data_IF_640559824190
#
_entry.id   IF_640559824190
#
_cell.length_a   1.000
_cell.length_b   1.000
_cell.length_c   1.000
_cell.angle_alpha   90.00
_cell.angle_beta   90.00
_cell.angle_gamma   90.00
#
_symmetry.space_group_name_H-M   'P 1'
#
loop_
_entity.id
_entity.type
_entity.pdbx_description
1 polymer ?
#
# COMPACT_ATOMS: atom_id res chain seq x y z
N UNK A 1 28.67 -1.19 15.68
CA UNK A 1 27.79 -1.91 15.41
C UNK A 1 28.77 -3.42 16.04
N UNK A 2 29.50 -3.36 16.47
CA UNK A 2 30.98 -4.61 17.02
C UNK A 2 30.14 -5.45 18.53
N UNK A 3 28.66 -4.97 19.22
CA UNK A 3 28.28 -5.51 19.82
C UNK A 3 27.78 -6.86 20.02
N UNK A 4 27.16 -7.28 18.97
CA UNK A 4 26.42 -8.40 18.87
C UNK A 4 27.32 -9.83 18.38
N UNK A 5 28.56 -9.61 18.26
CA UNK A 5 29.41 -10.65 17.35
C UNK A 5 29.97 -11.29 18.61
N UNK A 6 30.48 -10.75 19.44
CA UNK A 6 31.21 -11.21 21.01
C UNK A 6 30.66 -12.23 21.73
N UNK A 7 29.55 -12.52 21.69
CA UNK A 7 28.28 -12.95 22.78
C UNK A 7 28.47 -14.27 22.31
N UNK A 8 28.87 -15.00 21.21
CA UNK A 8 29.02 -16.31 20.44
C UNK A 8 29.72 -17.03 19.72
N UNK A 9 30.87 -17.16 20.53
CA UNK A 9 31.59 -18.13 20.11
C UNK A 9 31.80 -20.15 20.57
N UNK A 10 30.34 -20.32 21.28
CA UNK A 10 30.64 -21.68 21.40
C UNK A 10 29.10 -22.39 21.26
N UNK A 11 29.67 -23.48 20.95
CA UNK A 11 28.43 -24.23 20.41
C UNK A 11 27.43 -24.33 22.23
N UNK A 12 26.27 -24.04 21.68
CA UNK A 12 25.73 -24.01 22.55
C UNK A 12 24.37 -24.75 23.04
N UNK A 13 24.72 -25.52 23.34
CA UNK A 13 23.40 -26.64 23.66
C UNK A 13 22.84 -26.17 25.38
N UNK A 14 21.82 -25.35 25.02
CA UNK A 14 20.94 -25.13 26.09
C UNK A 14 20.06 -25.80 26.08
N UNK A 15 19.59 -27.19 26.88
CA UNK A 15 18.64 -27.57 26.64
C UNK A 15 17.25 -27.29 28.23
N UNK A 16 16.61 -27.27 27.44
CA UNK A 16 14.84 -26.35 28.57
C UNK A 16 15.06 -27.92 29.26
N UNK A 17 14.56 -28.20 30.76
CA UNK A 17 14.35 -29.02 31.39
C UNK A 17 12.83 -28.59 31.57
N UNK A 18 12.20 -29.32 31.10
CA UNK A 18 10.61 -29.95 30.65
C UNK A 18 9.90 -30.92 31.15
N UNK A 19 10.09 -31.13 32.31
CA UNK A 19 8.58 -32.25 33.19
C UNK A 19 7.23 -31.86 31.91
N UNK A 20 7.24 -32.95 30.84
CA UNK A 20 5.77 -32.48 29.94
C UNK A 20 4.45 -32.81 30.19
N UNK A 21 4.96 -34.22 31.07
CA UNK A 21 3.44 -34.83 31.62
C UNK A 21 3.13 -34.69 33.24
N UNK A 22 4.15 -34.22 34.05
CA UNK A 22 3.50 -33.77 35.20
C UNK A 22 3.60 -35.07 36.37
N UNK A 23 4.38 -36.17 35.80
CA UNK A 23 5.02 -37.54 36.43
C UNK A 23 6.76 -37.50 37.64
N UNK A 24 6.28 -36.30 37.13
CA UNK A 24 8.02 -36.60 38.46
C UNK A 24 9.08 -36.67 37.89
N UNK A 25 9.41 -37.13 36.35
CA UNK A 25 10.11 -37.50 35.47
C UNK A 25 10.59 -36.23 34.44
N UNK A 26 12.03 -36.08 34.21
CA UNK A 26 12.39 -35.29 33.68
C UNK A 26 12.61 -36.02 32.19
N UNK A 27 11.20 -36.14 30.98
CA UNK A 27 11.26 -36.95 29.79
C UNK A 27 12.69 -36.67 28.64
N UNK A 28 13.57 -35.32 29.28
CA UNK A 28 14.43 -35.16 28.46
C UNK A 28 15.50 -34.70 29.68
N UNK A 29 15.76 -35.89 30.01
CA UNK A 29 17.14 -36.13 31.12
C UNK A 29 18.12 -36.13 30.13
N UNK A 30 19.10 -34.74 29.97
CA UNK A 30 20.52 -35.20 29.35
C UNK A 30 21.20 -34.12 30.04
N UNK A 31 22.33 -34.15 30.75
CA UNK A 31 22.98 -33.23 32.17
C UNK A 31 23.18 -32.02 31.66
N UNK A 32 23.01 -31.27 32.36
CA UNK A 32 22.85 -30.04 32.84
C UNK A 32 24.48 -29.81 32.39
N UNK A 33 25.30 -29.28 31.83
CA UNK A 33 26.41 -28.61 31.42
C UNK A 33 25.82 -26.99 31.90
N UNK A 34 25.98 -26.24 32.40
CA UNK A 34 26.01 -25.12 32.21
C UNK A 34 26.40 -24.57 31.69
N UNK A 35 26.43 -23.60 30.41
CA UNK A 35 27.18 -22.99 29.22
C UNK A 35 27.37 -21.93 30.55
N UNK A 36 28.88 -21.55 30.07
CA UNK A 36 29.94 -20.24 30.23
C UNK A 36 29.39 -19.29 29.81
N UNK A 37 28.43 -18.55 29.83
CA UNK A 37 27.91 -18.03 29.12
C UNK A 37 28.63 -16.64 29.86
N UNK A 38 30.13 -16.01 29.17
CA UNK A 38 30.74 -15.46 29.74
C UNK A 38 30.22 -14.01 28.96
N UNK A 39 28.85 -13.51 30.35
CA UNK A 39 28.53 -12.31 29.99
C UNK A 39 29.42 -11.25 30.63
N UNK A 40 29.57 -10.28 29.45
CA UNK A 40 30.42 -8.71 29.55
C UNK A 40 30.23 -8.61 31.03
N UNK A 41 31.29 -8.15 31.27
CA UNK A 41 31.40 -7.48 33.09
C UNK A 41 30.13 -6.39 33.51
N UNK A 42 29.46 -5.33 32.60
CA UNK A 42 28.18 -5.07 32.31
C UNK A 42 27.27 -5.18 32.88
N UNK A 43 26.53 -6.94 32.43
CA UNK A 43 25.63 -7.81 32.43
C UNK A 43 25.90 -8.95 33.79
N UNK A 44 26.60 -8.55 34.80
CA UNK A 44 27.09 -9.13 35.85
C UNK A 44 26.82 -8.21 37.25
N UNK A 45 26.29 -6.99 37.24
CA UNK A 45 25.72 -6.69 38.43
C UNK A 45 24.39 -5.95 38.10
N UNK A 46 22.90 -6.69 38.15
CA UNK A 46 22.17 -6.76 37.57
C UNK A 46 20.50 -6.65 38.12
N UNK A 47 20.59 -6.79 39.42
CA UNK A 47 19.86 -5.93 40.23
C UNK A 47 18.54 -5.00 39.52
N UNK A 48 19.49 -3.90 39.13
CA UNK A 48 18.64 -2.69 38.78
C UNK A 48 18.78 -2.77 36.81
N UNK A 49 18.66 -3.74 36.34
CA UNK A 49 18.61 -3.97 34.46
C UNK A 49 17.39 -5.07 34.35
N UNK A 50 16.45 -4.06 33.21
CA UNK A 50 15.84 -4.61 32.34
C UNK A 50 15.99 -5.37 31.29
N UNK A 51 16.03 -6.36 31.16
CA UNK A 51 16.36 -7.05 29.44
C UNK A 51 15.27 -6.96 28.52
N UNK A 52 15.35 -6.57 27.23
CA UNK A 52 14.54 -6.26 26.16
C UNK A 52 14.82 -7.06 25.19
N UNK A 53 14.63 -8.07 24.75
CA UNK A 53 14.28 -9.14 23.56
C UNK A 53 13.22 -8.58 23.10
N UNK A 54 13.99 -8.31 21.66
CA UNK A 54 12.78 -7.66 20.21
C UNK A 54 12.75 -8.54 18.94
N UNK A 55 11.82 -8.60 18.38
CA UNK A 55 11.72 -9.61 16.68
C UNK A 55 12.54 -10.59 17.10
N UNK A 56 11.93 -11.58 18.51
CA UNK A 56 12.51 -13.14 18.70
C UNK A 56 12.24 -13.77 17.52
N UNK A 57 10.50 -13.48 17.06
CA UNK A 57 10.45 -14.47 15.76
C UNK A 57 11.19 -14.29 14.49
N UNK A 58 12.01 -13.64 14.44
CA UNK A 58 12.91 -13.26 13.87
C UNK A 58 14.42 -14.04 13.62
N UNK A 59 14.67 -14.36 14.82
CA UNK A 59 16.07 -14.79 15.32
C UNK A 59 16.03 -16.21 14.88
N UNK A 60 17.36 -16.45 14.36
CA UNK A 60 17.98 -17.62 13.31
C UNK A 60 17.93 -18.66 14.48
N UNK A 61 17.79 -18.44 15.87
CA UNK A 61 18.15 -19.48 17.18
C UNK A 61 16.42 -20.05 17.13
N UNK A 62 16.53 -21.44 17.16
CA UNK A 62 15.30 -22.28 17.20
C UNK A 62 14.91 -21.90 18.81
N UNK A 63 13.51 -21.61 18.87
CA UNK A 63 12.53 -20.66 19.67
C UNK A 63 12.83 -21.31 20.90
N UNK A 64 12.92 -22.87 21.28
CA UNK A 64 12.92 -23.42 21.92
C UNK A 64 14.33 -23.30 22.98
N UNK A 65 15.56 -22.78 22.18
CA UNK A 65 16.36 -22.83 22.49
C UNK A 65 16.76 -21.54 23.10
N UNK A 66 16.24 -20.34 22.02
CA UNK A 66 16.03 -18.95 22.69
C UNK A 66 15.61 -18.94 23.85
N UNK A 67 14.11 -19.36 24.30
CA UNK A 67 13.44 -19.30 25.10
C UNK A 67 14.31 -19.98 26.57
N UNK A 68 14.77 -21.04 26.33
CA UNK A 68 15.81 -21.68 27.26
C UNK A 68 16.93 -20.96 27.75
N UNK A 69 17.80 -19.79 26.75
CA UNK A 69 18.45 -18.85 27.15
C UNK A 69 17.50 -17.75 28.45
N UNK A 70 16.88 -17.39 27.64
CA UNK A 70 16.01 -16.44 28.34
C UNK A 70 15.48 -17.08 29.71
N UNK A 71 15.08 -18.16 29.91
CA UNK A 71 15.24 -18.99 31.22
C UNK A 71 16.12 -18.78 32.08
N UNK A 72 16.90 -18.74 31.55
CA UNK A 72 18.25 -18.75 32.46
C UNK A 72 18.57 -17.10 33.51
N UNK A 73 18.25 -16.44 32.58
CA UNK A 73 18.10 -14.80 32.82
C UNK A 73 17.55 -15.06 34.11
N UNK A 74 15.93 -15.40 33.87
CA UNK A 74 14.81 -14.66 34.83
C UNK A 74 15.30 -16.00 35.85
N UNK A 75 15.29 -16.79 35.83
CA UNK A 75 15.36 -18.00 37.09
C UNK A 75 16.59 -18.20 37.81
N UNK A 76 17.60 -18.17 37.29
CA UNK A 76 18.82 -18.29 37.74
C UNK A 76 19.32 -17.23 38.03
N UNK A 77 19.77 -15.84 37.62
CA UNK A 77 20.16 -14.56 37.30
C UNK A 77 19.28 -13.37 38.01
N UNK A 78 17.76 -13.84 37.97
CA UNK A 78 16.92 -12.60 38.78
C UNK A 78 16.86 -11.51 37.80
N UNK A 79 16.80 -11.19 36.50
CA UNK A 79 16.76 -10.81 35.99
C UNK A 79 15.58 -10.29 35.43
N UNK A 80 14.63 -8.96 35.35
CA UNK A 80 13.34 -8.87 34.77
C UNK A 80 13.67 -8.66 33.11
N UNK A 81 12.94 -9.32 32.64
CA UNK A 81 12.52 -9.47 31.35
C UNK A 81 11.43 -9.27 30.60
N UNK A 82 11.32 -8.55 29.50
CA UNK A 82 10.46 -8.13 28.39
C UNK A 82 10.53 -8.85 27.16
N UNK A 83 9.74 -9.67 26.63
CA UNK A 83 9.37 -10.00 24.99
C UNK A 83 8.68 -8.85 24.24
N UNK A 84 9.47 -8.79 23.27
CA UNK A 84 8.69 -7.79 22.29
C UNK A 84 8.85 -9.30 20.76
N UNK A 85 6.99 -9.27 20.46
CA UNK A 85 7.56 -10.67 19.45
C UNK A 85 5.86 -10.39 18.92
N UNK A 86 5.69 -10.83 17.63
CA UNK A 86 4.95 -11.28 17.03
C UNK A 86 4.52 -12.82 17.29
N UNK A 87 3.90 -13.00 18.35
CA UNK A 87 3.31 -14.28 18.97
C UNK A 87 2.31 -15.16 18.00
N UNK A 88 1.76 -14.55 17.02
CA UNK A 88 1.29 -15.18 16.14
C UNK A 88 2.14 -15.99 15.30
N UNK A 89 3.30 -15.43 15.14
CA UNK A 89 4.53 -16.13 14.28
C UNK A 89 5.57 -17.46 15.46
N UNK A 90 4.98 -17.27 16.68
CA UNK A 90 5.73 -18.06 17.57
C UNK A 90 4.89 -19.33 17.61
N UNK A 91 3.53 -19.37 17.70
CA UNK A 91 2.57 -20.24 18.12
C UNK A 91 2.81 -21.07 17.01
N UNK A 92 3.44 -20.81 16.17
CA UNK A 92 3.42 -21.87 14.75
C UNK A 92 4.55 -23.33 15.56
N UNK A 93 4.95 -23.16 16.57
CA UNK A 93 5.60 -23.80 17.41
C UNK A 93 5.02 -24.63 18.07
N UNK A 94 4.73 -25.72 18.27
CA UNK A 94 3.73 -26.26 19.25
C UNK A 94 4.42 -26.73 20.59
N UNK A 95 5.93 -26.91 20.36
CA UNK A 95 6.44 -26.56 21.76
C UNK A 95 6.16 -25.18 22.64
N UNK A 96 6.04 -23.91 21.78
CA UNK A 96 6.06 -22.76 22.02
C UNK A 96 5.41 -22.29 23.68
N UNK A 97 3.96 -22.73 23.48
CA UNK A 97 2.86 -22.60 24.42
C UNK A 97 3.00 -23.40 25.56
N UNK A 98 3.83 -24.84 25.72
CA UNK A 98 4.17 -25.00 26.77
C UNK A 98 5.06 -24.48 27.46
N UNK A 99 6.30 -24.25 26.62
CA UNK A 99 7.33 -22.97 27.31
C UNK A 99 6.93 -21.97 28.00
N UNK A 100 5.83 -21.23 27.27
CA UNK A 100 5.11 -19.97 27.47
C UNK A 100 4.60 -19.75 28.82
N UNK A 101 3.76 -21.21 29.12
CA UNK A 101 2.63 -21.41 30.04
C UNK A 101 3.98 -21.30 31.48
N UNK A 102 5.19 -21.76 31.27
CA UNK A 102 6.44 -21.83 32.59
C UNK A 102 7.11 -20.76 32.69
N UNK A 103 7.26 -20.10 32.13
CA UNK A 103 7.98 -18.82 31.78
C UNK A 103 7.72 -17.24 31.66
N UNK A 104 6.12 -17.37 30.83
CA UNK A 104 5.93 -15.89 30.41
C UNK A 104 4.94 -16.00 31.75
N UNK A 105 5.40 -14.50 32.55
CA UNK A 105 4.23 -14.46 33.38
C UNK A 105 3.48 -13.14 33.01
N UNK A 106 3.48 -12.76 32.47
CA UNK A 106 1.87 -11.86 31.72
C UNK A 106 2.25 -11.05 30.43
N UNK A 107 1.10 -11.48 29.60
CA UNK A 107 1.54 -11.07 28.17
C UNK A 107 0.36 -9.86 27.47
N UNK A 108 0.71 -8.73 27.18
CA UNK A 108 -0.07 -7.83 26.91
C UNK A 108 -0.25 -7.57 24.98
N UNK A 109 -1.35 -7.85 24.07
CA UNK A 109 -1.62 -7.47 23.03
C UNK A 109 -1.47 -5.73 23.29
N UNK A 110 -0.67 -5.28 22.11
CA UNK A 110 -0.52 -3.96 21.76
C UNK A 110 -1.26 -4.20 20.28
N UNK A 111 -2.12 -3.44 20.44
CA UNK A 111 -3.24 -2.90 19.18
C UNK A 111 -3.09 -1.36 19.06
N UNK A 112 -2.61 -1.10 17.29
CA UNK A 112 -2.54 0.72 17.17
C UNK A 112 -3.61 1.03 16.99
N UNK A 113 -3.94 2.15 17.55
CA UNK A 113 -4.42 3.41 17.30
C UNK A 113 -4.78 3.91 16.26
N UNK A 114 -5.45 3.69 15.22
CA UNK A 114 -5.35 4.52 14.18
C UNK A 114 -5.42 6.49 14.16
N UNK A 115 -6.31 6.78 15.25
CA UNK A 115 -6.34 8.10 15.24
C UNK A 115 -5.35 8.58 15.64
N UNK A 116 -4.94 8.24 17.36
CA UNK A 116 -3.41 8.90 17.95
C UNK A 116 -2.42 8.67 17.05
N UNK A 117 -2.22 7.55 16.00
CA UNK A 117 -1.12 7.38 15.38
C UNK A 117 -1.21 8.83 13.99
N UNK A 118 -2.30 8.48 13.37
CA UNK A 118 -2.52 9.58 12.38
C UNK A 118 -2.21 10.95 13.06
N UNK A 119 -2.51 11.66 13.95
CA UNK A 119 -2.30 12.54 14.52
C UNK A 119 -0.63 12.40 15.29
N UNK A 120 -0.08 11.42 15.34
CA UNK A 120 1.37 11.65 15.67
C UNK A 120 1.98 11.82 14.45
N UNK A 121 1.91 10.99 13.42
CA UNK A 121 2.54 11.06 11.93
C UNK A 121 1.91 12.26 11.21
N UNK A 122 1.11 12.95 11.32
CA UNK A 122 1.07 14.37 10.42
C UNK A 122 1.41 15.79 11.44
N UNK A 123 1.18 15.32 12.97
CA UNK A 123 2.30 16.27 13.62
C UNK A 123 3.66 16.32 13.54
N UNK A 124 4.60 14.88 13.46
CA UNK A 124 5.84 14.68 13.07
C UNK A 124 6.20 15.91 11.95
N UNK A 125 5.72 16.01 11.10
CA UNK A 125 5.19 16.54 9.30
C UNK A 125 5.16 18.21 9.86
N UNK A 126 4.26 18.12 10.31
CA UNK A 126 3.69 19.72 10.36
C UNK A 126 2.56 20.26 9.11
N UNK A 127 1.96 18.81 8.80
CA UNK A 127 1.40 19.13 7.61
C UNK A 127 -0.70 18.79 8.01
N UNK A 128 -0.72 19.29 9.36
CA UNK A 128 -1.82 18.74 10.55
C UNK A 128 -3.05 19.53 9.60
N UNK A 129 -2.84 20.33 9.22
CA UNK A 129 -3.86 21.43 8.58
C UNK A 129 -3.98 20.88 7.24
N UNK A 130 -3.04 20.43 6.52
CA UNK A 130 -3.43 19.86 4.89
C UNK A 130 -4.25 18.19 5.28
N UNK A 131 -3.80 17.68 6.35
CA UNK A 131 -4.63 16.16 5.81
C UNK A 131 -5.81 16.05 6.59
N UNK A 132 -6.01 16.61 7.73
CA UNK A 132 -7.03 17.30 8.47
C UNK A 132 -8.49 17.03 7.63
N UNK A 133 -8.66 17.19 6.86
CA UNK A 133 -10.10 17.68 5.54
C UNK A 133 -10.00 16.10 4.81
N UNK A 134 -9.17 15.04 5.07
CA UNK A 134 -8.60 13.81 4.72
C UNK A 134 -8.46 12.90 5.33
N UNK A 135 -8.69 12.98 6.90
CA UNK A 135 -8.63 12.23 7.41
C UNK A 135 -9.80 10.40 7.43
N UNK A 136 -10.70 11.15 7.16
CA UNK A 136 -11.77 9.86 7.22
C UNK A 136 -11.39 8.96 5.52
N UNK A 137 -10.67 9.66 4.65
CA UNK A 137 -10.63 9.15 3.40
C UNK A 137 -9.21 8.47 3.78
N UNK A 138 -8.10 8.30 4.29
CA UNK A 138 -6.83 7.81 4.46
C UNK A 138 -7.34 6.97 5.50
N UNK A 139 -8.32 7.09 6.50
CA UNK A 139 -8.91 5.77 7.48
C UNK A 139 -9.30 4.75 6.49
N UNK A 140 -10.49 4.94 5.67
CA UNK A 140 -10.95 4.05 5.29
C UNK A 140 -9.97 3.50 4.12
N UNK A 141 -9.48 4.51 3.46
CA UNK A 141 -8.55 3.50 2.52
C UNK A 141 -7.69 2.51 3.04
N UNK A 142 -7.06 2.45 4.62
CA UNK A 142 -6.26 2.15 5.31
C UNK A 142 -6.82 0.41 5.25
N UNK A 143 -8.53 1.03 6.23
CA UNK A 143 -9.43 -0.33 6.69
C UNK A 143 -9.53 -1.15 5.42
N UNK A 144 -10.03 -0.77 4.22
CA UNK A 144 -10.15 -1.04 3.13
C UNK A 144 -8.89 -2.30 2.67
N UNK A 145 -7.19 -1.69 2.97
CA UNK A 145 -6.37 -2.66 2.68
C UNK A 145 -6.14 -3.93 3.35
N UNK A 146 -6.93 -3.87 4.58
CA UNK A 146 -7.03 -5.12 5.07
C UNK A 146 -5.45 -5.26 6.09
N UNK A 147 -4.17 -4.87 5.07
CA UNK A 147 -2.97 -4.82 5.96
C UNK A 147 -2.34 -4.92 7.37
N UNK A 148 -3.31 -3.81 7.73
CA UNK A 148 -2.82 -3.83 9.54
C UNK A 148 -1.39 -2.86 9.14
N UNK A 149 -0.80 -2.72 8.34
CA UNK A 149 0.94 -2.51 8.93
C UNK A 149 0.79 -0.81 8.72
N UNK A 150 1.24 0.07 9.79
CA UNK A 150 1.29 1.18 10.37
C UNK A 150 3.01 1.89 9.58
N UNK A 151 3.52 0.86 8.82
CA UNK A 151 4.91 1.42 8.53
C UNK A 151 4.20 1.86 6.55
N UNK A 152 3.21 1.18 6.29
CA UNK A 152 2.98 1.54 5.33
C UNK A 152 2.25 2.50 4.99
N UNK A 153 1.15 2.84 5.93
CA UNK A 153 0.66 3.91 6.38
C UNK A 153 1.68 5.15 6.06
N UNK A 154 2.74 5.25 7.11
CA UNK A 154 3.81 6.33 7.61
C UNK A 154 4.92 6.77 6.35
N UNK A 155 4.99 5.58 5.27
CA UNK A 155 5.93 6.03 4.13
C UNK A 155 4.59 5.99 3.12
N UNK A 156 3.41 5.88 3.14
CA UNK A 156 2.63 6.73 2.22
C UNK A 156 2.47 8.59 2.41
N UNK A 157 2.39 8.73 3.79
CA UNK A 157 2.09 10.08 3.88
C UNK A 157 3.19 10.91 3.78
N UNK A 158 4.72 9.89 3.69
CA UNK A 158 5.53 10.74 3.96
C UNK A 158 5.91 11.26 2.54
N UNK A 159 5.61 9.93 1.80
CA UNK A 159 5.93 10.26 0.31
C UNK A 159 4.91 11.31 -0.28
N UNK A 160 4.08 11.13 -0.12
CA UNK A 160 2.46 12.34 -0.47
C UNK A 160 2.89 13.69 0.10
N UNK A 161 3.18 13.87 1.20
CA UNK A 161 4.07 15.20 1.89
C UNK A 161 5.34 15.49 0.68
N UNK A 162 6.29 14.85 0.40
CA UNK A 162 7.08 15.43 -0.39
C UNK A 162 6.62 15.35 -1.72
N UNK A 163 5.35 15.24 -2.16
CA UNK A 163 4.67 15.15 -3.81
C UNK A 163 3.80 16.82 -3.21
N UNK A 164 3.13 16.99 -2.75
CA UNK A 164 2.54 18.26 -2.06
C UNK A 164 3.30 19.32 -1.99
N UNK A 165 4.51 19.18 -1.51
CA UNK A 165 5.67 20.33 -1.51
C UNK A 165 5.82 20.72 -2.74
N UNK A 166 5.63 20.09 -4.07
CA UNK A 166 6.17 20.30 -5.21
C UNK A 166 4.70 20.55 -5.96
N UNK A 167 3.28 20.32 -5.32
CA UNK A 167 2.66 20.40 -6.07
C UNK A 167 2.28 22.07 -6.04
N UNK A 168 1.60 22.89 -7.34
CA UNK A 168 1.56 24.18 -7.67
C UNK A 168 0.15 24.73 -6.68
N UNK A 169 -0.25 25.65 -6.50
CA UNK A 169 -1.42 26.07 -5.02
C UNK A 169 -2.85 26.04 -6.11
N UNK A 170 -2.85 26.32 -7.20
CA UNK A 170 -4.27 25.52 -8.35
C UNK A 170 -4.62 24.28 -8.33
N UNK A 171 -3.79 23.36 -7.91
CA UNK A 171 -3.81 21.84 -7.67
C UNK A 171 -4.17 21.67 -6.30
N UNK A 172 -3.60 22.51 -5.00
CA UNK A 172 -3.55 22.12 -3.41
C UNK A 172 -4.79 22.43 -2.79
N UNK A 173 -5.29 23.59 -3.69
CA UNK A 173 -6.83 24.66 -3.54
C UNK A 173 -7.59 23.66 -3.83
N UNK A 174 -7.87 22.75 -4.51
CA UNK A 174 -8.72 21.69 -4.92
C UNK A 174 -8.99 20.45 -3.93
N UNK A 175 -9.33 20.57 -3.31
CA UNK A 175 -9.68 19.35 -2.32
C UNK A 175 -10.55 18.05 -2.71
N UNK A 176 -11.35 17.76 -3.38
CA UNK A 176 -11.56 17.05 -4.83
C UNK A 176 -9.89 16.62 -4.88
N UNK A 177 -9.09 17.05 -5.91
CA UNK A 177 -8.22 16.75 -6.66
C UNK A 177 -7.41 16.07 -5.89
N UNK A 178 -7.03 17.02 -4.46
CA UNK A 178 -5.62 15.95 -3.61
C UNK A 178 -6.14 14.97 -2.83
N UNK A 179 -7.86 15.20 -2.68
CA UNK A 179 -8.40 13.28 -1.76
C UNK A 179 -8.24 12.43 -2.95
N UNK A 180 -8.55 12.86 -4.34
CA UNK A 180 -8.35 11.32 -5.50
C UNK A 180 -6.71 11.31 -5.68
N UNK A 181 -5.61 12.28 -5.87
CA UNK A 181 -4.46 11.77 -5.59
C UNK A 181 -3.97 11.03 -4.56
N UNK A 182 -4.46 11.89 -3.51
CA UNK A 182 -3.72 10.91 -1.71
C UNK A 182 -4.59 9.42 -2.09
N UNK A 183 -5.96 9.13 -2.35
CA UNK A 183 -6.40 8.19 -2.46
C UNK A 183 -5.59 7.19 -3.68
N UNK A 184 -5.30 7.62 -4.19
CA UNK A 184 -4.26 7.04 -5.46
C UNK A 184 -2.92 6.45 -5.13
N UNK A 185 -2.35 7.17 -3.95
CA UNK A 185 -1.11 7.34 -3.98
C UNK A 185 -1.44 6.11 -2.49
N UNK A 186 -1.83 6.19 -1.62
CA UNK A 186 -1.89 5.29 -0.68
C UNK A 186 -2.34 3.78 -0.90
N UNK A 187 -3.28 3.99 -2.24
CA UNK A 187 -4.26 2.49 -2.55
C UNK A 187 -2.60 1.78 -3.40
N UNK A 188 -1.95 2.28 -3.95
CA UNK A 188 -0.91 2.12 -4.83
C UNK A 188 0.14 1.41 -3.54
N UNK A 189 0.98 2.36 -2.55
CA UNK A 189 1.37 2.46 -1.89
C UNK A 189 1.31 0.81 -1.17
N UNK A 190 0.03 0.83 -0.99
CA UNK A 190 0.17 -0.31 0.04
C UNK A 190 -0.07 -1.52 -0.59
N UNK A 191 -0.48 -1.64 -1.99
CA UNK A 191 -0.09 -2.84 -2.04
C UNK A 191 1.01 -3.05 -3.10
N UNK A 192 1.71 -2.39 -3.07
CA UNK A 192 2.93 -2.44 -3.59
C UNK A 192 3.72 -2.76 -2.07
N UNK A 193 3.91 -2.23 -1.28
CA UNK A 193 4.38 -2.64 0.08
C UNK A 193 4.23 -3.88 0.36
N UNK A 194 2.97 -4.68 0.58
CA UNK A 194 2.64 -5.53 0.81
C UNK A 194 2.87 -6.84 -0.32
N UNK A 195 3.60 -6.66 -1.80
CA UNK A 195 3.62 -6.89 -2.58
C UNK A 195 2.58 -7.76 -3.37
N UNK A 196 1.25 -7.47 -3.16
CA UNK A 196 0.09 -8.14 -4.42
C UNK A 196 0.65 -7.39 -5.99
N UNK A 197 1.24 -6.48 -5.91
CA UNK A 197 1.65 -5.50 -7.20
C UNK A 197 3.13 -4.47 -7.45
N UNK A 198 3.54 -5.38 -8.38
CA UNK A 198 4.42 -4.02 -8.33
C UNK A 198 4.29 -2.48 -8.90
N UNK A 199 5.21 -1.47 -8.74
CA UNK A 199 4.69 -0.36 -10.00
C UNK A 199 4.95 -0.69 -10.97
N UNK A 200 5.72 -1.28 -11.83
CA UNK A 200 5.46 -1.47 -13.40
C UNK A 200 4.00 -2.51 -13.50
N UNK A 201 3.24 -2.77 -12.70
CA UNK A 201 1.95 -3.56 -12.84
C UNK A 201 0.82 -1.91 -12.91
N UNK A 202 1.20 -0.64 -12.72
CA UNK A 202 0.41 0.26 -12.81
C UNK A 202 0.36 0.61 -14.20
N UNK A 203 0.98 0.45 -15.24
CA UNK A 203 0.75 0.65 -16.77
C UNK A 203 -0.56 -0.42 -17.12
N UNK A 204 -0.50 -1.58 -16.90
CA UNK A 204 -1.86 -2.34 -16.94
C UNK A 204 -2.80 -1.98 -16.38
N UNK A 205 -3.24 -0.81 -15.57
CA UNK A 205 -4.46 -0.21 -15.27
C UNK A 205 -5.07 0.92 -16.29
N UNK A 206 -4.08 1.26 -17.34
CA UNK A 206 -4.76 2.22 -18.25
C UNK A 206 -5.76 1.39 -19.24
N UNK A 207 -5.07 -0.20 -19.58
CA UNK A 207 -5.89 -1.09 -20.14
C UNK A 207 -7.39 -2.08 -19.42
N UNK A 208 -6.94 -2.03 -18.06
CA UNK A 208 -8.22 -2.73 -17.60
C UNK A 208 -9.00 -1.87 -17.03
N UNK A 209 -9.17 -0.18 -17.04
CA UNK A 209 -10.24 0.33 -16.99
C UNK A 209 -11.13 0.74 -18.19
N UNK A 210 -10.34 0.72 -19.07
CA UNK A 210 -10.89 0.56 -21.01
C UNK A 210 -11.21 -0.33 -21.29
N UNK A 211 -10.89 -1.68 -20.44
CA UNK A 211 -11.67 -2.61 -20.69
C UNK A 211 -12.53 -3.56 -20.01
N UNK A 212 -12.52 -2.49 -19.22
CA UNK A 212 -13.80 -2.86 -18.06
C UNK A 212 -15.34 -2.13 -18.68
N UNK A 213 -15.34 -0.98 -19.59
CA UNK A 213 -16.06 -0.29 -20.38
C UNK A 213 -16.44 -1.43 -21.68
N UNK A 214 -15.26 -1.39 -22.47
CA UNK A 214 -15.92 -2.75 -23.15
C UNK A 214 -16.48 -4.27 -22.37
N UNK A 215 -17.53 -4.73 -22.33
CA UNK A 215 -17.84 -5.63 -22.42
C UNK A 215 -17.76 -6.73 -22.84
N UNK A 216 -16.63 -7.18 -23.15
CA UNK A 216 -15.46 -8.18 -23.88
C UNK A 216 -14.62 -8.54 -23.92
N UNK A 217 -13.88 -8.92 -22.88
CA UNK A 217 -12.80 -9.76 -22.63
C UNK A 217 -13.46 -10.74 -21.04
N UNK A 218 -13.42 -12.13 -21.49
CA UNK A 218 -13.42 -13.18 -20.49
C UNK A 218 -12.18 -13.55 -20.09
N UNK A 219 -12.13 -13.92 -18.55
CA UNK A 219 -11.11 -15.07 -18.07
C UNK A 219 -9.61 -14.46 -17.93
N UNK A 220 -9.76 -13.24 -17.08
CA UNK A 220 -8.16 -13.94 -16.15
C UNK A 220 -8.64 -12.32 -14.90
N UNK A 221 -8.97 -12.64 -13.68
CA UNK A 221 -8.80 -11.73 -12.91
C UNK A 221 -7.80 -11.03 -13.11
N UNK A 222 -7.70 -10.04 -13.68
CA UNK A 222 -6.27 -9.40 -13.89
C UNK A 222 -6.45 -8.50 -12.35
N UNK A 223 -4.79 -8.12 -11.77
CA UNK A 223 -4.51 -7.36 -10.65
C UNK A 223 -5.82 -6.07 -10.36
N UNK A 224 -6.08 -5.64 -11.49
CA UNK A 224 -6.97 -4.52 -11.85
C UNK A 224 -8.33 -4.90 -11.05
N UNK A 225 -8.90 -6.21 -11.05
CA UNK A 225 -10.59 -6.88 -11.23
C UNK A 225 -9.97 -6.88 -9.21
N UNK A 226 -8.65 -7.45 -8.99
CA UNK A 226 -8.87 -7.42 -7.23
C UNK A 226 -8.62 -6.25 -6.95
N UNK A 227 -8.06 -5.58 -7.14
CA UNK A 227 -7.80 -3.68 -6.73
C UNK A 227 -9.52 -3.22 -6.63
N UNK A 228 -10.10 -3.37 -7.67
CA UNK A 228 -11.13 -2.68 -8.16
C UNK A 228 -12.32 -2.91 -6.97
N UNK A 229 -12.21 -4.52 -7.40
CA UNK A 229 -13.27 -5.19 -5.59
C UNK A 229 -12.94 -4.82 -4.31
N UNK A 230 -11.57 -4.31 -4.02
CA UNK A 230 -10.85 -4.09 -3.12
C UNK A 230 -11.27 -2.75 -2.51
N UNK A 231 -11.39 -1.71 -3.43
CA UNK A 231 -11.57 -0.53 -3.32
C UNK A 231 -12.42 0.45 -4.45
N UNK A 232 -13.77 0.14 -4.28
CA UNK A 232 -15.00 0.31 -4.57
C UNK A 232 -14.92 1.91 -5.34
N UNK A 233 -14.15 2.80 -4.70
CA UNK A 233 -14.39 4.34 -5.25
C UNK A 233 -13.23 4.12 -6.55
N UNK A 234 -12.72 3.63 -6.81
CA UNK A 234 -11.52 3.05 -7.98
C UNK A 234 -11.52 3.21 -8.81
N UNK A 235 -12.92 2.67 -9.29
CA UNK A 235 -14.14 1.82 -10.18
C UNK A 235 -14.23 2.59 -11.12
N UNK A 236 -14.47 4.16 -10.89
CA UNK A 236 -15.15 5.35 -11.62
C UNK A 236 -13.80 6.64 -11.84
N UNK A 237 -12.80 5.90 -11.30
CA UNK A 237 -11.58 6.86 -11.10
C UNK A 237 -10.90 7.06 -12.18
N UNK A 238 -10.29 8.04 -12.47
CA UNK A 238 -8.79 8.25 -13.27
C UNK A 238 -7.57 8.46 -12.84
N UNK A 239 -6.44 7.78 -13.39
CA UNK A 239 -4.83 7.70 -12.67
C UNK A 239 -4.49 9.02 -12.23
N UNK A 240 -4.98 10.59 -12.80
CA UNK A 240 -4.60 11.74 -12.98
C UNK A 240 -3.37 11.46 -13.33
N UNK A 241 -2.12 10.71 -13.02
CA UNK A 241 -0.84 10.80 -13.79
C UNK A 241 -0.82 9.85 -14.56
N UNK A 242 0.03 9.56 -15.62
CA UNK A 242 0.21 8.82 -16.50
C UNK A 242 0.93 7.72 -15.74
N UNK A 243 0.90 6.35 -16.00
CA UNK A 243 1.66 5.22 -15.39
C UNK A 243 2.95 5.18 -15.08
N UNK A 244 3.87 5.71 -16.01
CA UNK A 244 5.29 6.31 -15.95
C UNK A 244 5.80 6.77 -15.04
N UNK A 245 4.84 7.86 -14.93
CA UNK A 245 5.21 9.22 -13.75
C UNK A 245 4.65 8.14 -12.02
N UNK A 246 3.82 7.18 -12.42
CA UNK A 246 3.66 6.62 -10.99
C UNK A 246 4.70 5.79 -10.55
N UNK A 247 4.76 5.10 -11.61
CA UNK A 247 6.50 4.38 -11.96
C UNK A 247 7.48 5.11 -11.03
N UNK A 248 7.19 6.55 -11.72
CA UNK A 248 8.70 7.16 -10.78
C UNK A 248 8.64 7.80 -9.32
N UNK A 249 7.76 8.09 -9.07
CA UNK A 249 7.16 8.35 -8.18
C UNK A 249 7.06 7.21 -6.58
N UNK A 250 7.00 5.90 -7.37
CA UNK A 250 6.73 4.99 -6.04
C UNK A 250 7.54 4.08 -6.19
N UNK A 251 8.10 3.68 -7.12
CA UNK A 251 9.54 2.79 -7.19
C UNK A 251 10.61 3.61 -7.20
N UNK A 252 11.04 4.69 -7.70
CA UNK A 252 11.70 5.66 -7.64
C UNK A 252 11.90 6.79 -6.63
N UNK A 253 10.97 7.18 -6.36
CA UNK A 253 11.16 8.56 -5.24
C UNK A 253 10.91 9.64 -5.96
N UNK A 254 11.69 9.56 -7.35
CA UNK A 254 11.42 11.02 -8.47
C UNK A 254 9.87 11.57 -8.37
N UNK A 255 9.84 12.98 -8.40
CA UNK A 255 9.24 13.89 -8.37
C UNK A 255 9.37 15.02 -9.16
N UNK A 256 8.97 14.88 -10.69
CA UNK A 256 8.85 15.53 -11.62
C UNK A 256 7.52 16.99 -11.31
N UNK A 257 8.24 17.48 -10.82
CA UNK A 257 7.33 18.84 -10.94
C UNK A 257 6.52 19.42 -11.91
N UNK A 258 7.34 19.55 -12.96
CA UNK A 258 7.04 20.14 -14.45
C UNK A 258 5.69 19.41 -15.37
N UNK A 259 5.84 18.15 -15.33
CA UNK A 259 5.30 17.04 -15.94
C UNK A 259 4.28 16.91 -15.30
N UNK A 260 4.19 16.41 -13.63
CA UNK A 260 3.07 16.52 -12.56
C UNK A 260 1.73 17.26 -12.77
N UNK A 261 2.59 18.60 -12.84
CA UNK A 261 1.71 20.01 -12.45
C UNK A 261 0.78 20.06 -14.37
N UNK A 262 1.56 20.15 -14.93
CA UNK A 262 1.12 19.49 -16.74
C UNK A 262 0.33 18.57 -17.02
N UNK A 263 -0.04 17.56 -16.51
CA UNK A 263 -0.74 16.32 -16.41
C UNK A 263 -2.57 16.79 -14.90
N UNK A 264 -2.41 17.25 -13.87
CA UNK A 264 -2.84 17.83 -13.08
C UNK A 264 -3.31 18.97 -13.56
N UNK A 265 -2.98 19.39 -13.97
CA UNK A 265 -3.71 21.04 -14.94
C UNK A 265 -4.96 20.85 -15.63
N UNK A 266 -4.45 19.67 -16.09
CA UNK A 266 -5.69 18.73 -17.48
C UNK A 266 -6.63 18.01 -16.92
N UNK A 267 -6.76 17.68 -15.61
CA UNK A 267 -7.67 17.22 -15.12
C UNK A 267 -9.33 17.34 -14.72
N UNK A 268 -10.07 16.85 -14.98
CA UNK A 268 -11.39 17.22 -14.58
C UNK A 268 -11.98 18.34 -13.64
N UNK A 269 -10.90 18.30 -12.54
CA UNK A 269 -10.98 18.94 -11.19
C UNK A 269 -10.95 20.57 -11.39
N UNK A 270 -9.60 21.05 -12.63
CA UNK A 270 -9.05 22.19 -12.34
C UNK A 270 -9.36 23.12 -14.31
N UNK A 271 -10.67 22.34 -14.73
CA UNK A 271 -11.27 22.77 -15.67
C UNK A 271 -11.73 24.23 -15.60
N UNK A 272 -11.43 25.22 -16.60
CA UNK A 272 -11.47 26.55 -16.11
C UNK A 272 -11.92 26.98 -18.03
N UNK A 273 -12.17 28.22 -17.92
CA UNK A 273 -12.77 29.10 -19.17
C UNK A 273 -11.45 28.97 -20.22
N UNK A 274 -10.74 28.57 -19.78
CA UNK A 274 -9.30 29.20 -20.65
C UNK A 274 -8.64 27.61 -20.61
N UNK A 275 -9.68 26.58 -19.89
CA UNK A 275 -8.71 25.34 -20.64
C UNK A 275 -9.33 25.04 -22.04
N UNK A 276 -8.01 24.46 -22.91
CA UNK A 276 -7.85 24.06 -24.04
C UNK A 276 -9.28 23.06 -24.40
N UNK A 277 -10.02 23.12 -25.51
CA UNK A 277 -11.19 22.79 -26.06
C UNK A 277 -11.01 21.02 -26.16
N UNK A 278 -9.80 20.45 -26.04
CA UNK A 278 -9.44 19.11 -26.50
C UNK A 278 -9.61 18.35 -25.16
N UNK A 279 -9.08 19.25 -23.93
CA UNK A 279 -9.32 18.93 -22.56
C UNK A 279 -10.73 18.73 -22.49
N UNK A 280 -12.06 19.90 -22.78
CA UNK A 280 -12.78 19.77 -22.28
C UNK A 280 -13.49 18.60 -22.86
N UNK A 281 -12.90 18.18 -24.17
CA UNK A 281 -13.55 16.96 -25.14
C UNK A 281 -13.32 15.71 -24.29
N UNK A 282 -12.53 15.67 -23.75
CA UNK A 282 -11.96 14.54 -23.11
C UNK A 282 -12.69 14.00 -21.89
N UNK A 283 -13.06 15.41 -21.13
CA UNK A 283 -14.09 14.77 -20.26
C UNK A 283 -15.53 15.23 -20.63
N UNK A 284 -15.78 14.63 -21.77
CA UNK A 284 -17.46 14.54 -22.35
C UNK A 284 -18.39 14.20 -21.23
N UNK A 285 -17.94 13.33 -20.45
CA UNK A 285 -18.97 12.44 -19.50
C UNK A 285 -19.53 13.62 -18.68
N UNK A 286 -19.13 14.59 -18.44
CA UNK A 286 -19.37 16.03 -17.42
C UNK A 286 -20.00 16.72 -18.31
N UNK A 287 -20.25 16.88 -19.73
CA UNK A 287 -21.14 17.78 -20.70
C UNK A 287 -22.25 17.64 -21.36
N UNK A 288 -23.03 18.07 -21.65
CA UNK A 288 -24.43 18.14 -22.15
C UNK A 288 -24.63 17.56 -23.58
N UNK A 289 -25.39 17.23 -24.33
CA UNK A 289 -25.24 16.46 -25.59
C UNK A 289 -24.76 17.73 -26.63
N UNK A 290 -25.42 19.10 -26.59
CA UNK A 290 -24.83 19.84 -27.34
C UNK A 290 -23.73 20.37 -27.32
N UNK A 291 -23.48 20.55 -26.02
CA UNK A 291 -21.49 21.11 -25.84
C UNK A 291 -20.63 19.74 -26.22
N UNK A 292 -21.10 18.65 -25.92
CA UNK A 292 -20.21 17.50 -26.55
C UNK A 292 -19.98 17.63 -28.20
N UNK A 293 -21.04 18.37 -28.86
CA UNK A 293 -21.27 17.83 -30.45
C UNK A 293 -20.21 19.43 -30.77
N UNK A 294 -20.48 20.40 -29.91
CA UNK A 294 -19.82 21.66 -30.37
C UNK A 294 -18.07 21.68 -30.31
N UNK A 295 -17.88 21.47 -29.00
CA UNK A 295 -16.67 20.66 -28.78
C UNK A 295 -15.74 19.98 -29.69
N UNK A 296 -16.48 18.73 -30.04
CA UNK A 296 -15.89 17.95 -31.08
C UNK A 296 -15.96 18.48 -32.34
N UNK A 297 -16.84 19.56 -32.95
CA UNK A 297 -16.62 19.97 -33.86
C UNK A 297 -15.72 20.75 -33.80
N UNK A 298 -14.99 21.65 -33.33
CA UNK A 298 -14.63 22.54 -32.85
C UNK A 298 -12.63 22.01 -32.79
N UNK A 299 -12.76 21.29 -31.75
CA UNK A 299 -10.85 20.42 -31.72
C UNK A 299 -10.98 19.90 -32.95
N UNK A 300 -12.22 19.12 -33.63
CA UNK A 300 -11.82 18.24 -35.29
C UNK A 300 -11.46 19.51 -36.37
N UNK A 301 -11.94 20.53 -36.23
CA UNK A 301 -11.68 21.37 -37.00
C UNK A 301 -10.38 21.89 -36.60
N UNK A 302 -9.82 22.42 -35.92
CA UNK A 302 -8.29 22.62 -35.65
C UNK A 302 -7.60 21.33 -35.69
N UNK A 303 -8.00 20.11 -35.19
CA UNK A 303 -7.17 18.87 -35.69
C UNK A 303 -6.68 19.27 -37.35
N UNK A 304 -7.68 18.98 -38.19
CA UNK A 304 -7.11 19.01 -39.74
C UNK A 304 -6.57 20.52 -39.95
N UNK A 305 -6.54 21.66 -39.28
CA UNK A 305 -6.17 22.88 -39.47
C UNK A 305 -4.27 22.71 -38.71
N UNK A 306 -3.64 21.77 -38.60
CA UNK A 306 -2.55 21.37 -37.64
C UNK A 306 -2.47 22.61 -36.41
N UNK A 307 -3.47 22.59 -35.76
CA UNK A 307 -3.14 23.49 -34.61
C UNK A 307 -2.82 23.28 -33.75
N UNK A 308 -2.31 21.45 -33.31
CA UNK A 308 -1.88 21.03 -32.28
C UNK A 308 -0.28 20.57 -32.81
N UNK A 309 0.62 21.24 -31.87
CA UNK A 309 2.41 21.11 -32.15
C UNK A 309 2.42 19.78 -31.36
N UNK A 310 1.79 19.78 -29.98
CA UNK A 310 2.52 19.16 -29.25
C UNK A 310 1.90 17.68 -29.55
N UNK A 311 3.04 16.80 -29.70
CA UNK A 311 2.72 15.17 -29.73
C UNK A 311 1.53 14.09 -28.66
N UNK A 312 1.84 14.88 -27.93
CA UNK A 312 0.98 14.30 -26.24
C UNK A 312 -0.61 14.69 -26.71
N UNK A 313 -0.87 15.97 -27.39
CA UNK A 313 -1.67 16.23 -27.63
C UNK A 313 -3.03 15.46 -28.89
N UNK A 314 -1.93 15.27 -29.90
CA UNK A 314 -2.24 14.65 -31.23
C UNK A 314 -2.25 13.24 -30.80
N UNK A 315 -1.68 12.77 -29.65
CA UNK A 315 -1.99 11.33 -29.22
C UNK A 315 -3.44 11.01 -28.52
N UNK A 316 -3.73 12.20 -28.05
CA UNK A 316 -5.24 12.26 -26.64
C UNK A 316 -5.81 12.61 -28.30
N UNK A 317 -6.24 13.55 -28.78
CA UNK A 317 -6.96 13.77 -30.06
C UNK A 317 -7.36 12.34 -30.63
N UNK A 318 -6.01 12.13 -31.85
CA UNK A 318 -6.52 10.66 -32.23
C UNK A 318 -7.31 9.16 -31.40
N UNK A 319 -6.93 9.42 -30.03
CA UNK A 319 -7.16 7.94 -29.41
C UNK A 319 -8.70 8.89 -28.77
N UNK A 320 -9.20 10.17 -28.55
CA UNK A 320 -10.87 10.35 -28.28
C UNK A 320 -11.45 9.54 -29.73
N UNK A 321 -10.51 10.20 -30.91
CA UNK A 321 -11.28 10.34 -32.04
C UNK A 321 -11.68 8.77 -32.17
N UNK A 322 -10.82 7.57 -32.67
CA UNK A 322 -10.85 6.53 -32.28
C UNK A 322 -12.27 5.88 -31.50
N UNK A 323 -11.79 6.06 -30.27
CA UNK A 323 -12.84 5.33 -29.32
C UNK A 323 -14.17 6.56 -29.25
N UNK A 324 -14.94 7.67 -29.77
CA UNK A 324 -15.79 7.61 -30.41
C UNK A 324 -16.44 7.01 -31.60
N UNK A 325 -15.25 7.22 -32.66
CA UNK A 325 -15.76 6.54 -34.08
C UNK A 325 -16.11 4.81 -33.56
N UNK A 326 -15.44 4.00 -33.03
CA UNK A 326 -15.72 2.84 -32.54
C UNK A 326 -17.37 2.68 -31.69
N UNK A 327 -17.36 3.56 -30.46
CA UNK A 327 -18.88 3.85 -29.72
C UNK A 327 -19.88 3.98 -31.26
N UNK A 328 -19.47 4.91 -31.82
CA UNK A 328 -20.46 5.15 -32.79
C UNK A 328 -21.14 3.54 -33.81
N UNK A 329 -20.14 3.32 -34.13
CA UNK A 329 -20.13 1.86 -35.20
C UNK A 329 -20.68 0.71 -34.37
N UNK A 330 -20.31 0.61 -32.89
CA UNK A 330 -20.74 -0.36 -32.10
C UNK A 330 -22.53 -0.23 -31.78
N UNK A 331 -22.64 1.07 -31.53
CA UNK A 331 -24.49 1.79 -31.85
C UNK A 331 -24.49 0.78 -33.29
N UNK A 332 -24.25 1.33 -34.38
CA UNK A 332 -24.62 1.21 -35.44
C UNK A 332 -24.75 -0.27 -35.54
N UNK A 333 -23.75 -1.08 -35.24
CA UNK A 333 -23.80 -2.46 -35.08
C UNK A 333 -25.33 -3.22 -34.31
N UNK A 334 -25.24 -2.85 -33.10
CA UNK A 334 -26.47 -3.48 -32.64
C UNK A 334 -27.79 -2.69 -33.16
N UNK A 335 -27.93 -1.86 -33.31
CA UNK A 335 -29.30 -1.76 -34.34
C UNK A 335 -29.14 -2.28 -35.15
N UNK A 336 -28.35 -2.78 -36.13
CA UNK A 336 -28.29 -3.56 -37.08
C UNK A 336 -28.94 -5.14 -36.89
N UNK A 337 -28.32 -5.79 -35.70
CA UNK A 337 -28.46 -6.92 -34.95
C UNK A 337 -29.85 -7.07 -34.97
N UNK A 338 -30.18 -6.05 -34.03
CA UNK A 338 -31.92 -5.62 -33.61
C UNK A 338 -33.00 -6.12 -34.92
N UNK A 339 -32.65 -5.12 -36.01
CA UNK A 339 -33.33 -5.46 -37.42
C UNK A 339 -33.18 -6.82 -38.30
N UNK A 340 -31.73 -7.44 -38.02
CA UNK A 340 -31.89 -8.84 -38.96
C UNK A 340 -32.82 -10.10 -37.54
N UNK A 341 -32.81 -9.61 -36.51
CA UNK A 341 -33.67 -10.86 -35.72
C UNK A 341 -35.13 -10.51 -35.28
N UNK A 342 -35.59 -9.60 -36.45
CA UNK A 342 -37.08 -8.97 -36.97
C UNK A 342 -37.40 -10.05 -37.80
N UNK A 343 -36.87 -10.44 -38.79
CA UNK A 343 -36.99 -11.56 -40.08
C UNK A 343 -36.47 -12.96 -39.84
N UNK A 344 -36.46 -13.39 -38.56
CA UNK A 344 -36.48 -14.55 -38.42
C UNK A 344 -37.92 -15.20 -38.12
N UNK A 345 -38.82 -14.15 -37.49
CA UNK A 345 -40.11 -15.00 -37.08
C UNK A 345 -41.06 -14.39 -38.15
N UNK A 346 -41.51 -14.32 -39.33
CA UNK A 346 -42.57 -14.29 -40.02
C UNK A 346 -42.52 -15.93 -41.05
#
# INVERSE_FOLDING_TARGET
MDLAGKIIRGTLKATLKIDINSDGKDDASTNISIPDINLPEYLKNTSDLVLIFDDIERCSIATSDLLGYINHFVEHQNYKVILVANEAELEKNEKYRIIKEKLIGKTFEITPELDLVLDKFTSDTRTEKFYNPHLDLIKQTYSQSKYGNLRHLRQALLDFTRLEQKLPHEVTDSQELVAHLLQLLLIFTFEIRHGEISAKDISSFKFGWLSQISSSVTEEKTAIAKLTEKYPRIKNQELLLDADLWIEILDKGIINDTLITKQLKNTKYLISKKTPNWIKLWNFRTHTNETFKELTNEVWTHFRELKFLDPQEIKHISGMMMFFFFKKNLRKKHSRNINRNKNMYR
#
